data_IF_237566779934
#
_entry.id   IF_237566779934
#
_cell.length_a   1.000
_cell.length_b   1.000
_cell.length_c   1.000
_cell.angle_alpha   90.00
_cell.angle_beta   90.00
_cell.angle_gamma   90.00
#
_symmetry.space_group_name_H-M   'P 1'
#
loop_
_entity.id
_entity.type
_entity.pdbx_description
1 polymer ?
#
# COMPACT_ATOMS: atom_id res chain seq x y z
N UNK A 1 51.77 -40.58 14.98
CA UNK A 1 51.03 -39.25 14.68
C UNK A 1 49.88 -39.67 15.24
N UNK A 2 48.99 -38.93 16.31
CA UNK A 2 48.41 -39.33 16.91
C UNK A 2 46.99 -39.57 16.71
N UNK A 3 46.19 -40.57 16.75
CA UNK A 3 44.59 -40.72 16.48
C UNK A 3 43.73 -39.65 16.85
N UNK A 4 43.52 -39.05 17.85
CA UNK A 4 42.89 -38.71 18.46
C UNK A 4 43.20 -36.79 18.25
N UNK A 5 44.33 -36.41 17.89
CA UNK A 5 44.75 -34.50 17.11
C UNK A 5 43.36 -34.45 16.21
N UNK A 6 43.38 -35.61 15.45
CA UNK A 6 42.79 -35.99 14.00
C UNK A 6 41.19 -35.93 14.14
N UNK A 7 40.58 -36.23 15.52
CA UNK A 7 38.95 -36.29 16.01
C UNK A 7 39.00 -35.04 16.67
N UNK A 8 39.55 -33.99 17.44
CA UNK A 8 39.56 -32.60 17.56
C UNK A 8 39.90 -31.51 16.94
N UNK A 9 40.33 -32.03 16.16
CA UNK A 9 40.24 -30.99 14.76
C UNK A 9 39.17 -30.83 13.65
N UNK A 10 38.27 -32.33 13.75
CA UNK A 10 37.38 -32.12 12.80
C UNK A 10 35.92 -31.88 13.97
N UNK A 11 36.37 -32.21 15.45
CA UNK A 11 35.11 -31.38 16.32
C UNK A 11 35.17 -29.93 15.85
N UNK A 12 36.43 -29.71 16.34
CA UNK A 12 36.87 -27.81 16.33
C UNK A 12 36.03 -27.39 15.07
N UNK A 13 36.27 -28.12 13.62
CA UNK A 13 35.68 -27.42 12.20
C UNK A 13 34.01 -27.82 12.79
N UNK A 14 33.07 -28.34 13.47
CA UNK A 14 32.03 -28.28 13.64
C UNK A 14 31.17 -27.18 14.40
N UNK A 15 32.53 -26.43 15.09
CA UNK A 15 31.90 -25.47 16.00
C UNK A 15 32.28 -24.15 15.46
N UNK A 16 32.55 -23.66 14.30
CA UNK A 16 32.22 -22.90 13.18
C UNK A 16 31.08 -22.99 12.62
N UNK A 17 30.36 -22.85 13.20
CA UNK A 17 29.30 -22.87 12.28
C UNK A 17 28.31 -21.25 12.40
N UNK A 18 28.96 -20.15 11.75
CA UNK A 18 28.16 -19.07 11.42
C UNK A 18 27.21 -19.65 10.67
N UNK A 19 25.97 -18.84 10.72
CA UNK A 19 24.81 -19.50 10.66
C UNK A 19 24.89 -19.13 8.97
N UNK A 20 24.71 -20.67 8.39
CA UNK A 20 25.06 -20.71 7.11
C UNK A 20 23.55 -20.13 6.65
N UNK A 21 23.52 -19.02 6.46
CA UNK A 21 22.51 -18.54 5.18
C UNK A 21 22.93 -19.32 4.31
N UNK A 22 22.12 -20.35 3.96
CA UNK A 22 22.36 -21.61 2.63
C UNK A 22 21.27 -20.29 1.89
N UNK A 23 21.59 -19.55 1.26
CA UNK A 23 20.96 -19.00 0.46
C UNK A 23 19.56 -20.10 -0.36
N UNK A 24 18.36 -19.70 -0.03
CA UNK A 24 17.53 -20.98 -0.83
C UNK A 24 17.87 -21.22 -2.46
N UNK A 25 17.55 -22.60 -2.49
CA UNK A 25 18.22 -22.09 -4.03
C UNK A 25 16.96 -21.14 -5.28
N UNK A 26 17.02 -20.60 -6.28
CA UNK A 26 16.56 -19.46 -6.59
C UNK A 26 15.14 -20.02 -6.94
N UNK A 27 15.20 -21.76 -7.33
CA UNK A 27 13.98 -22.01 -7.90
C UNK A 27 12.97 -22.00 -6.45
N UNK A 28 13.40 -22.57 -5.25
CA UNK A 28 12.47 -22.19 -3.76
C UNK A 28 12.28 -20.49 -3.99
N UNK A 29 13.00 -19.40 -4.27
CA UNK A 29 12.56 -18.52 -4.26
C UNK A 29 11.47 -18.16 -4.86
N UNK A 30 11.49 -18.52 -6.18
CA UNK A 30 10.50 -18.16 -7.37
C UNK A 30 9.17 -18.78 -6.93
N UNK A 31 9.15 -19.87 -5.95
CA UNK A 31 7.64 -19.87 -5.65
C UNK A 31 6.42 -19.28 -6.11
N UNK A 32 5.58 -19.29 -6.67
CA UNK A 32 4.26 -18.18 -6.89
C UNK A 32 3.52 -17.81 -5.08
N UNK A 33 3.30 -17.00 -4.85
CA UNK A 33 2.65 -16.80 -3.91
C UNK A 33 1.40 -15.89 -4.34
N UNK A 34 0.34 -16.91 -3.81
CA UNK A 34 -1.10 -16.13 -4.30
C UNK A 34 -1.80 -15.32 -3.10
N UNK A 35 -1.89 -14.40 -3.20
CA UNK A 35 -3.41 -14.12 -2.11
C UNK A 35 -4.67 -14.48 -2.30
N UNK A 36 -5.43 -14.82 -1.61
CA UNK A 36 -6.81 -15.64 -1.93
C UNK A 36 -7.56 -14.61 -1.22
N UNK A 37 -9.05 -14.87 -1.62
CA UNK A 37 -10.27 -14.45 -1.38
C UNK A 37 -10.63 -14.53 0.49
N UNK A 38 -9.37 -15.61 0.96
CA UNK A 38 -9.26 -15.65 2.57
C UNK A 38 -8.49 -13.86 3.04
N UNK A 39 -8.32 -13.19 2.20
CA UNK A 39 -7.76 -11.82 2.70
C UNK A 39 -8.87 -11.09 3.47
N UNK A 40 -9.98 -11.32 3.14
CA UNK A 40 -11.39 -10.62 3.95
C UNK A 40 -11.62 -11.24 5.11
N UNK A 41 -10.86 -12.54 5.51
CA UNK A 41 -11.83 -13.64 6.86
C UNK A 41 -11.51 -13.26 7.97
N UNK A 42 -10.20 -12.34 7.81
CA UNK A 42 -9.87 -11.53 9.35
C UNK A 42 -10.23 -9.63 9.87
N UNK A 43 -10.50 -9.63 10.24
CA UNK A 43 -10.71 -8.30 10.96
C UNK A 43 -8.86 -7.50 11.37
N UNK A 44 -9.07 -5.90 10.66
CA UNK A 44 -7.74 -5.27 11.18
C UNK A 44 -8.13 -4.10 12.59
N UNK A 45 -7.77 -3.63 13.16
CA UNK A 45 -7.76 -2.09 13.97
C UNK A 45 -7.04 -1.29 13.46
N UNK A 46 -7.53 -0.41 12.17
CA UNK A 46 -6.58 0.50 12.48
C UNK A 46 -7.10 2.13 13.18
N UNK A 47 -5.57 3.27 13.74
CA UNK A 47 -6.17 4.47 14.04
C UNK A 47 -5.26 5.22 13.45
N UNK A 48 -6.26 6.21 12.96
CA UNK A 48 -5.42 7.88 12.04
C UNK A 48 -4.89 8.45 12.89
N UNK A 49 -4.25 9.32 12.75
CA UNK A 49 -4.10 10.24 13.51
C UNK A 49 -2.73 11.48 12.48
N UNK A 50 -3.15 12.81 12.83
CA UNK A 50 -2.77 13.92 12.03
C UNK A 50 -1.73 13.99 13.11
N UNK A 51 -0.39 14.24 12.23
CA UNK A 51 1.08 14.82 12.98
C UNK A 51 1.61 16.11 12.62
N UNK A 52 1.60 17.18 13.11
CA UNK A 52 1.83 19.07 12.55
C UNK A 52 3.66 18.83 13.01
N UNK A 53 4.51 18.54 11.82
CA UNK A 53 5.52 18.55 12.37
C UNK A 53 6.29 19.66 12.96
N UNK A 54 7.53 20.30 13.29
CA UNK A 54 7.36 21.36 14.11
C UNK A 54 8.70 22.50 13.12
N UNK A 55 8.60 21.87 11.64
CA UNK A 55 9.94 22.49 10.78
C UNK A 55 9.64 22.48 9.35
N UNK A 56 8.06 22.28 9.11
CA UNK A 56 7.43 21.60 8.10
C UNK A 56 5.73 22.48 7.70
N UNK A 57 5.56 23.02 7.15
CA UNK A 57 4.55 23.88 6.97
C UNK A 57 3.53 22.39 6.39
N UNK A 58 3.84 21.32 5.93
CA UNK A 58 3.12 19.93 5.89
C UNK A 58 2.44 19.20 6.86
N UNK A 59 1.00 18.77 7.25
CA UNK A 59 0.66 18.13 8.26
C UNK A 59 0.73 16.38 7.36
N UNK A 60 1.04 15.44 8.26
CA UNK A 60 1.29 14.18 7.93
C UNK A 60 -0.05 13.27 8.52
N UNK A 61 -0.93 12.56 7.67
CA UNK A 61 -1.69 11.75 8.10
C UNK A 61 -1.47 10.09 8.39
N UNK A 62 -1.66 9.75 9.40
CA UNK A 62 -0.20 8.58 10.01
C UNK A 62 -1.61 7.55 9.98
N UNK A 63 -1.85 6.59 9.88
CA UNK A 63 -2.56 5.50 9.19
C UNK A 63 -1.95 4.22 10.18
N UNK A 64 -2.14 3.58 11.12
CA UNK A 64 -1.16 2.65 12.05
C UNK A 64 -2.40 1.41 12.33
N UNK A 65 -1.91 0.49 11.72
CA UNK A 65 -3.01 -0.84 11.86
C UNK A 65 -2.37 -1.87 12.52
N UNK A 66 -2.81 -2.83 13.38
CA UNK A 66 -2.59 -4.13 13.74
C UNK A 66 -3.38 -5.66 13.70
N UNK A 67 -3.11 -6.71 13.84
CA UNK A 67 -4.33 -7.55 13.99
C UNK A 67 -5.27 -7.88 15.57
N UNK A 68 -6.29 -7.81 15.76
CA UNK A 68 -6.66 -7.77 16.96
C UNK A 68 -5.72 -8.78 18.03
N UNK A 69 -5.42 -9.92 17.83
CA UNK A 69 -5.06 -10.78 18.36
C UNK A 69 -3.17 -10.26 18.90
N UNK A 70 -3.12 -9.04 17.74
CA UNK A 70 -1.54 -8.46 17.78
C UNK A 70 -1.51 -7.73 19.46
N UNK A 71 -2.60 -6.89 19.84
CA UNK A 71 -3.03 -5.56 20.44
C UNK A 71 -1.62 -6.02 21.75
N UNK A 72 -1.45 -6.71 22.23
CA UNK A 72 -1.05 -6.94 23.50
C UNK A 72 0.53 -7.97 23.58
N UNK A 73 0.80 -8.38 22.38
CA UNK A 73 2.22 -8.28 21.92
C UNK A 73 3.27 -7.00 21.81
N UNK A 74 5.01 -7.69 22.22
CA UNK A 74 5.93 -6.69 22.09
C UNK A 74 7.19 -7.10 21.03
N UNK A 75 7.57 -6.44 20.99
CA UNK A 75 8.53 -6.28 19.93
C UNK A 75 8.28 -6.28 18.84
N UNK A 76 6.79 -6.42 18.22
CA UNK A 76 6.64 -6.29 16.41
C UNK A 76 7.33 -5.63 15.46
N UNK A 77 7.85 -6.36 14.48
CA UNK A 77 8.38 -5.63 13.29
C UNK A 77 7.37 -3.84 13.46
N UNK A 78 7.66 -3.20 12.49
CA UNK A 78 7.13 -2.22 12.35
C UNK A 78 7.35 -1.93 10.68
N UNK A 79 6.61 -2.08 9.79
CA UNK A 79 6.01 -1.48 8.29
C UNK A 79 5.77 -0.42 8.27
N UNK A 80 6.42 0.82 7.81
CA UNK A 80 6.22 2.19 7.58
C UNK A 80 6.08 2.38 6.12
N UNK A 81 5.01 2.66 5.38
CA UNK A 81 4.91 2.93 4.02
C UNK A 81 4.57 4.17 3.55
N UNK A 82 5.21 4.76 2.45
CA UNK A 82 5.16 5.98 1.95
C UNK A 82 4.01 5.85 1.23
N UNK A 83 3.38 7.28 1.17
CA UNK A 83 1.80 7.37 0.31
C UNK A 83 1.11 6.86 0.80
N UNK A 84 0.63 6.60 2.50
CA UNK A 84 -0.58 6.38 3.05
C UNK A 84 -1.95 6.32 2.83
N UNK A 85 -1.97 7.36 1.86
CA UNK A 85 -3.01 8.23 1.50
C UNK A 85 -3.24 7.22 0.20
N UNK A 86 -2.81 6.15 -0.27
CA UNK A 86 -2.53 5.53 -1.58
C UNK A 86 -2.62 4.25 -1.09
N UNK A 87 -1.98 3.53 0.00
CA UNK A 87 -1.29 2.61 0.69
C UNK A 87 -2.21 2.07 1.74
N UNK A 88 -3.12 2.62 2.22
CA UNK A 88 -4.23 2.53 3.33
C UNK A 88 -4.16 1.41 3.62
N UNK A 89 -5.03 0.69 1.80
CA UNK A 89 -5.27 -0.65 1.97
C UNK A 89 -4.06 -1.93 1.85
N UNK A 90 -3.32 -0.98 1.88
CA UNK A 90 -2.60 -2.58 1.25
C UNK A 90 -1.53 -2.85 3.06
N UNK A 91 -2.34 -2.26 4.11
CA UNK A 91 -2.24 -3.23 5.32
C UNK A 91 -2.79 -4.08 5.22
N UNK A 92 -3.86 -4.62 4.65
CA UNK A 92 -4.24 -5.60 4.40
C UNK A 92 -3.71 -6.79 3.98
N UNK A 93 -2.94 -6.91 2.89
CA UNK A 93 -1.86 -7.36 2.22
C UNK A 93 -0.91 -7.85 3.50
N UNK A 94 -0.54 -6.88 4.11
CA UNK A 94 0.64 -7.36 5.47
C UNK A 94 0.16 -7.70 6.18
N UNK A 95 -0.95 -7.42 7.33
CA UNK A 95 -1.75 -8.73 8.22
C UNK A 95 -1.97 -9.81 7.30
N UNK A 96 -2.72 -9.96 6.13
CA UNK A 96 -3.03 -11.25 5.53
C UNK A 96 -1.69 -12.32 5.36
N UNK A 97 -0.34 -12.11 5.43
CA UNK A 97 0.74 -12.73 5.62
C UNK A 97 1.22 -13.07 6.88
N UNK A 98 0.39 -12.29 8.27
CA UNK A 98 0.28 -12.49 9.13
C UNK A 98 -0.30 -13.49 9.31
N UNK A 99 -1.71 -13.55 9.04
CA UNK A 99 -2.90 -14.65 8.75
C UNK A 99 -2.55 -15.84 8.90
N UNK A 100 -1.77 -15.93 7.90
CA UNK A 100 -1.51 -17.00 7.06
C UNK A 100 -0.35 -17.53 7.51
N UNK A 101 0.43 -16.71 8.79
CA UNK A 101 1.63 -17.19 9.26
C UNK A 101 2.89 -17.66 8.03
N UNK A 102 2.69 -16.62 7.77
CA UNK A 102 4.11 -16.28 6.31
C UNK A 102 5.32 -15.64 7.09
N UNK A 103 4.47 -14.71 8.03
CA UNK A 103 5.56 -13.53 8.36
C UNK A 103 5.21 -13.57 9.92
N UNK A 104 5.85 -13.05 10.81
CA UNK A 104 5.42 -12.90 12.40
C UNK A 104 4.56 -11.62 12.19
N UNK A 105 3.59 -11.53 13.29
CA UNK A 105 2.76 -10.37 13.63
C UNK A 105 3.47 -9.19 13.85
N UNK A 106 3.44 -8.19 12.79
CA UNK A 106 3.75 -6.46 12.20
C UNK A 106 2.72 -5.80 12.81
N UNK A 107 3.07 -4.45 13.02
CA UNK A 107 2.03 -3.22 12.90
C UNK A 107 2.97 -2.22 11.32
N UNK A 108 1.68 -2.24 11.05
CA UNK A 108 1.66 -1.48 9.72
C UNK A 108 1.25 0.04 9.96
N UNK A 109 1.73 1.02 9.00
CA UNK A 109 2.10 2.48 9.47
C UNK A 109 1.86 2.93 8.08
N UNK A 110 0.93 3.66 7.71
CA UNK A 110 1.06 4.26 6.46
C UNK A 110 1.27 5.89 6.69
N UNK A 111 2.07 6.63 6.15
CA UNK A 111 2.64 8.42 6.35
C UNK A 111 2.10 8.26 4.95
N UNK A 112 1.17 9.40 5.04
CA UNK A 112 -0.25 10.03 3.89
C UNK A 112 -0.13 11.55 4.36
N UNK A 113 -0.85 12.27 3.71
CA UNK A 113 -1.21 13.84 3.73
C UNK A 113 -2.96 13.77 4.29
N UNK A 114 -2.94 14.71 4.86
CA UNK A 114 -4.32 14.60 5.05
C UNK A 114 -5.31 14.71 3.88
N UNK A 115 -6.73 14.88 3.67
CA UNK A 115 -7.39 15.11 2.25
C UNK A 115 -7.54 16.23 1.90
N UNK A 116 -7.09 17.21 2.61
CA UNK A 116 -7.42 18.50 1.74
C UNK A 116 -5.73 18.83 1.06
N UNK A 117 -5.12 18.31 1.02
CA UNK A 117 -3.92 18.41 0.39
C UNK A 117 -4.30 17.44 -1.21
N UNK A 118 -3.55 17.98 -2.18
CA UNK A 118 -3.34 17.60 -3.54
C UNK A 118 -1.97 16.54 -3.25
N UNK A 119 -2.37 15.26 -3.36
CA UNK A 119 -1.39 14.03 -3.12
C UNK A 119 -0.53 14.12 -3.83
N UNK A 120 -0.86 14.37 -5.30
CA UNK A 120 0.29 14.00 -6.28
C UNK A 120 0.93 15.06 -5.74
N UNK A 121 0.84 16.25 -5.95
CA UNK A 121 1.52 17.62 -5.73
C UNK A 121 2.01 18.30 -4.16
N UNK A 122 1.92 17.50 -3.26
CA UNK A 122 2.20 17.70 -2.26
C UNK A 122 3.88 17.17 -1.31
N UNK A 123 3.13 15.18 -2.07
CA UNK A 123 4.63 14.33 -2.22
C UNK A 123 6.12 14.67 -2.66
N UNK A 124 5.75 15.77 -3.51
CA UNK A 124 7.04 16.07 -4.66
C UNK A 124 7.93 16.70 -3.56
N UNK A 125 7.85 17.76 -3.20
CA UNK A 125 9.23 18.04 -1.75
C UNK A 125 9.63 17.35 -1.15
N UNK A 126 8.84 15.97 0.04
CA UNK A 126 8.78 15.34 0.37
C UNK A 126 10.08 14.07 0.08
N UNK A 127 9.09 13.40 -0.89
CA UNK A 127 9.32 12.11 -1.37
C UNK A 127 11.14 12.23 -2.60
N UNK A 128 11.35 13.52 -3.52
CA UNK A 128 11.72 13.70 -4.28
C UNK A 128 12.54 14.89 -4.00
N UNK A 129 12.19 16.29 -3.85
CA UNK A 129 13.15 17.29 -3.51
C UNK A 129 14.13 17.28 -2.63
N UNK A 130 13.35 17.35 -1.31
CA UNK A 130 14.01 17.32 -0.06
C UNK A 130 13.62 16.18 0.83
N UNK A 131 14.76 15.13 0.66
CA UNK A 131 14.27 13.63 1.15
C UNK A 131 14.56 13.62 2.46
N UNK A 132 16.26 14.35 2.53
CA UNK A 132 16.63 13.97 4.00
C UNK A 132 15.76 15.00 5.06
N UNK A 133 14.76 16.08 4.50
CA UNK A 133 14.13 16.41 5.35
C UNK A 133 12.57 15.59 6.17
N UNK A 134 12.39 15.08 5.29
CA UNK A 134 11.04 14.45 5.11
C UNK A 134 11.89 13.24 5.98
N UNK A 135 13.19 12.25 5.84
CA UNK A 135 13.17 11.26 6.71
C UNK A 135 13.98 12.00 7.85
N UNK A 136 14.14 13.39 8.65
CA UNK A 136 14.17 13.62 9.47
C UNK A 136 12.88 13.95 10.11
N UNK A 137 11.55 14.07 9.78
CA UNK A 137 10.71 14.18 10.44
C UNK A 137 10.04 12.77 10.59
N UNK A 138 10.38 11.96 9.67
CA UNK A 138 10.20 10.32 9.95
C UNK A 138 10.53 10.12 11.23
N UNK A 139 12.26 10.00 11.63
CA UNK A 139 13.38 9.95 12.45
C UNK A 139 12.23 10.87 13.83
N UNK A 140 12.12 11.75 14.14
CA UNK A 140 12.56 12.47 15.36
C UNK A 140 10.65 12.45 15.42
N UNK A 141 9.68 12.59 14.81
CA UNK A 141 8.65 13.17 15.49
C UNK A 141 7.39 12.09 14.83
N UNK A 142 7.18 11.50 13.71
CA UNK A 142 6.46 10.50 13.12
C UNK A 142 6.80 8.87 14.18
N UNK A 143 7.75 8.56 13.89
CA UNK A 143 8.48 7.42 14.64
C UNK A 143 8.00 7.22 16.19
N UNK A 144 8.49 8.56 16.89
CA UNK A 144 8.40 8.83 18.40
C UNK A 144 6.77 8.74 19.00
N UNK A 145 5.73 9.37 17.88
CA UNK A 145 4.59 9.61 17.88
C UNK A 145 3.54 8.04 17.91
N UNK A 146 4.23 7.04 16.68
CA UNK A 146 3.77 5.38 16.49
C UNK A 146 4.35 4.96 17.96
N UNK A 147 5.64 5.31 18.04
CA UNK A 147 6.11 4.05 19.32
C UNK A 147 5.66 4.54 20.56
N UNK A 148 5.19 5.82 20.95
CA UNK A 148 3.78 5.74 22.52
C UNK A 148 2.78 5.27 22.10
N UNK A 149 2.15 4.70 21.19
CA UNK A 149 0.87 3.95 20.60
C UNK A 149 0.77 2.81 21.14
N UNK A 150 1.92 2.61 20.63
CA UNK A 150 2.19 0.54 19.98
C UNK A 150 3.71 0.35 20.59
N UNK A 151 3.83 -0.59 21.05
CA UNK A 151 5.33 -1.86 21.12
C UNK A 151 6.45 -2.09 20.14
N UNK A 152 6.47 -1.48 19.33
CA UNK A 152 7.53 -1.73 18.12
C UNK A 152 8.42 -2.21 18.55
N UNK A 153 9.49 -3.06 17.67
CA UNK A 153 10.44 -3.32 18.04
C UNK A 153 11.83 -2.19 17.11
N UNK A 154 12.60 -1.17 17.80
CA UNK A 154 13.21 -0.32 17.33
C UNK A 154 14.44 -0.97 16.28
N UNK A 155 14.51 -2.31 16.08
CA UNK A 155 15.58 -2.29 15.82
C UNK A 155 14.92 -3.60 14.92
N UNK A 156 13.67 -3.69 14.10
CA UNK A 156 12.98 -4.30 12.86
C UNK A 156 12.13 -3.26 12.64
N UNK A 157 12.56 -2.00 12.15
CA UNK A 157 11.31 -1.25 11.01
C UNK A 157 12.05 -1.14 9.88
N UNK A 158 10.67 -1.66 9.05
CA UNK A 158 11.14 -1.83 7.78
C UNK A 158 10.31 -0.33 6.85
N UNK A 159 10.72 0.25 5.73
CA UNK A 159 10.42 1.31 4.91
C UNK A 159 9.98 0.97 3.80
N UNK A 160 8.80 1.23 3.11
CA UNK A 160 8.49 0.70 1.81
C UNK A 160 7.55 2.00 1.46
N UNK A 161 7.92 1.97 -0.48
CA UNK A 161 7.41 2.91 -1.12
C UNK A 161 7.47 2.59 -2.48
N UNK A 162 6.73 2.97 -3.36
CA UNK A 162 6.96 2.60 -5.09
C UNK A 162 6.71 4.26 -5.60
N UNK A 163 7.32 4.66 -6.68
CA UNK A 163 7.38 5.70 -7.91
C UNK A 163 8.50 6.22 -7.05
N UNK A 164 8.09 7.44 -6.97
CA UNK A 164 8.54 8.47 -5.89
C UNK A 164 8.77 8.15 -4.53
N UNK A 165 7.77 7.17 -4.01
CA UNK A 165 7.93 6.45 -2.99
C UNK A 165 9.32 5.68 -2.78
N UNK A 166 9.49 4.77 -3.99
CA UNK A 166 10.27 4.16 -4.29
C UNK A 166 11.73 5.13 -4.49
N UNK A 167 11.66 5.79 -4.94
CA UNK A 167 12.98 6.84 -5.24
C UNK A 167 13.53 7.45 -3.51
N UNK A 168 12.47 7.74 -2.53
CA UNK A 168 12.55 8.10 -1.22
C UNK A 168 13.29 7.04 -0.58
N UNK A 169 12.52 5.88 -0.67
CA UNK A 169 12.68 4.57 0.07
C UNK A 169 14.89 4.39 -0.34
N UNK A 170 14.97 4.19 -1.42
CA UNK A 170 16.41 3.97 -2.03
C UNK A 170 17.21 5.24 -1.47
N UNK A 171 17.03 6.76 -1.52
CA UNK A 171 17.70 7.39 -0.72
C UNK A 171 17.80 7.33 0.68
N UNK A 172 17.01 6.94 1.16
CA UNK A 172 17.18 6.41 2.82
C UNK A 172 18.03 5.66 2.97
N UNK A 173 17.93 4.19 2.46
CA UNK A 173 18.77 3.04 2.10
C UNK A 173 20.01 3.43 2.00
N UNK A 174 20.31 4.51 1.20
CA UNK A 174 21.87 4.60 0.61
C UNK A 174 22.26 5.70 1.71
N UNK A 175 21.77 6.86 2.13
CA UNK A 175 22.21 7.67 3.32
C UNK A 175 21.96 7.30 4.55
N UNK A 176 21.58 6.01 5.20
CA UNK A 176 21.63 5.64 6.46
C UNK A 176 22.56 4.75 6.65
N UNK A 177 22.53 3.87 5.41
CA UNK A 177 24.19 2.61 5.17
C UNK A 177 25.69 4.01 5.30
N UNK A 178 25.47 4.58 4.44
CA UNK A 178 26.50 5.72 4.79
C UNK A 178 26.74 6.52 5.99
N UNK A 179 26.14 6.78 6.74
CA UNK A 179 25.84 7.90 7.94
C UNK A 179 26.04 6.42 8.96
N UNK A 180 25.66 4.94 8.62
CA UNK A 180 25.83 4.11 10.26
C UNK A 180 24.57 4.25 10.87
N UNK A 181 23.40 5.42 10.03
CA UNK A 181 22.27 5.18 10.87
C UNK A 181 21.65 3.84 11.12
N UNK A 182 20.98 3.56 11.96
CA UNK A 182 20.06 2.05 12.22
C UNK A 182 18.61 2.30 12.37
N UNK A 183 18.12 3.82 11.83
CA UNK A 183 16.60 3.79 11.58
C UNK A 183 15.93 2.68 11.12
N UNK A 184 16.11 2.27 10.34
CA UNK A 184 15.37 1.21 9.37
C UNK A 184 16.25 -0.02 9.23
N UNK A 185 15.72 -1.33 9.27
CA UNK A 185 16.77 -3.08 9.12
C UNK A 185 16.21 -2.77 7.95
N UNK A 186 15.00 -2.51 6.75
CA UNK A 186 14.89 -3.08 5.91
C UNK A 186 14.33 -1.97 4.85
N UNK A 187 14.22 -1.87 3.50
CA UNK A 187 14.02 -0.72 2.62
C UNK A 187 13.43 -1.63 1.13
N UNK A 188 12.26 -1.75 1.21
CA UNK A 188 11.01 -2.35 -0.15
C UNK A 188 10.98 -1.31 -0.73
N UNK A 189 11.31 -1.75 -2.29
CA UNK A 189 11.12 0.15 -3.49
C UNK A 189 10.85 -0.74 -4.53
N UNK A 190 9.08 -0.20 -4.91
CA UNK A 190 8.60 -0.35 -6.09
C UNK A 190 8.79 0.74 -7.15
N UNK A 191 9.35 0.24 -8.07
CA UNK A 191 9.21 1.29 -9.61
C UNK A 191 10.08 2.46 -9.26
N UNK A 192 11.19 2.18 -8.22
CA UNK A 192 12.11 3.90 -7.81
C UNK A 192 12.52 4.44 -9.12
N UNK A 193 11.74 5.90 -8.84
CA UNK A 193 12.17 7.02 -9.70
C UNK A 193 13.52 7.39 -9.68
N UNK A 194 14.23 6.72 -10.71
CA UNK A 194 15.91 7.15 -10.28
C UNK A 194 16.41 8.21 -10.87
N UNK A 195 16.19 9.23 -11.89
CA UNK A 195 16.02 10.30 -12.76
C UNK A 195 15.57 11.48 -12.35
N UNK A 196 15.05 11.96 -10.71
CA UNK A 196 14.25 13.33 -10.21
C UNK A 196 15.80 13.82 -10.31
N UNK A 197 15.46 15.80 -10.53
CA UNK A 197 16.44 16.61 -10.22
C UNK A 197 17.22 16.43 -9.08
N UNK A 198 18.60 16.49 -9.37
CA UNK A 198 19.46 16.67 -7.94
C UNK A 198 19.40 14.73 -7.49
N UNK A 199 19.41 14.11 -8.05
CA UNK A 199 19.32 12.66 -7.63
C UNK A 199 20.88 12.28 -8.10
N UNK A 200 21.29 11.99 -6.96
CA UNK A 200 22.42 11.38 -6.64
C UNK A 200 22.79 10.36 -6.31
N UNK A 201 21.50 9.41 -6.80
CA UNK A 201 21.61 8.21 -6.12
C UNK A 201 22.68 7.25 -6.42
N UNK A 202 22.76 7.57 -7.70
CA UNK A 202 23.96 6.92 -8.41
C UNK A 202 25.48 7.42 -7.87
N UNK A 203 25.63 8.29 -7.93
CA UNK A 203 26.90 8.87 -7.52
C UNK A 203 27.06 8.19 -5.91
N UNK A 204 25.99 8.19 -4.96
CA UNK A 204 25.82 7.75 -3.57
C UNK A 204 25.88 6.18 -3.38
N UNK A 205 25.47 5.52 -4.19
CA UNK A 205 25.51 3.82 -4.55
C UNK A 205 27.03 3.44 -4.97
N UNK A 206 27.35 4.32 -5.75
CA UNK A 206 28.98 4.15 -6.09
C UNK A 206 30.22 4.40 -4.85
N UNK A 207 29.30 5.18 -4.34
CA UNK A 207 30.28 5.82 -2.94
C UNK A 207 30.07 4.54 -2.35
N UNK A 208 28.62 4.02 -1.41
CA UNK A 208 28.38 3.32 -0.33
C UNK A 208 29.44 1.67 -1.11
N UNK A 209 29.24 1.53 -2.45
CA UNK A 209 29.83 0.74 -3.07
C UNK A 209 31.06 0.62 -2.79
N UNK A 210 31.36 1.41 -2.85
CA UNK A 210 33.38 1.62 -2.85
C UNK A 210 33.64 0.95 -1.17
N UNK A 211 32.85 1.39 -0.35
CA UNK A 211 33.04 1.29 1.24
C UNK A 211 33.65 -0.52 1.13
N UNK A 212 34.50 -0.24 2.25
CA UNK A 212 34.84 -1.50 2.60
C UNK A 212 33.99 -1.35 4.16
N UNK A 213 32.93 -2.49 4.34
CA UNK A 213 32.37 -2.32 5.58
C UNK A 213 31.40 -3.11 5.71
N UNK A 214 30.80 -3.22 7.11
CA UNK A 214 29.56 -4.09 7.11
C UNK A 214 28.60 -2.98 6.73
N UNK A 215 27.36 -3.37 6.20
CA UNK A 215 26.16 -2.53 5.90
C UNK A 215 24.50 -3.91 6.22
N UNK A 216 24.52 -3.51 7.77
CA UNK A 216 23.89 -4.14 8.11
C UNK A 216 22.37 -3.83 7.72
N UNK A 217 21.82 -4.14 6.53
CA UNK A 217 20.38 -3.52 5.82
C UNK A 217 20.14 -4.50 4.72
N UNK A 218 18.94 -4.81 4.98
CA UNK A 218 18.00 -5.88 3.88
C UNK A 218 17.29 -4.90 2.92
N UNK A 219 17.77 -4.74 1.76
CA UNK A 219 16.82 -3.72 0.34
C UNK A 219 16.38 -5.06 -0.32
N UNK A 220 15.09 -4.86 -0.92
CA UNK A 220 14.53 -5.53 -1.75
C UNK A 220 13.64 -4.14 -2.93
N UNK A 221 14.80 -4.31 -4.14
CA UNK A 221 14.10 -3.48 -5.05
C UNK A 221 13.46 -3.93 -6.52
N UNK A 222 12.44 -3.98 -7.34
CA UNK A 222 12.16 -4.73 -8.17
C UNK A 222 11.00 -3.17 -9.16
N UNK A 223 10.51 -3.81 -10.19
CA UNK A 223 9.92 -2.92 -11.56
C UNK A 223 9.01 -3.51 -12.16
N UNK A 224 7.81 -3.72 -12.70
CA UNK A 224 7.23 -4.13 -13.76
C UNK A 224 8.07 -4.23 -14.97
N UNK A 225 8.29 -5.10 -15.97
CA UNK A 225 8.39 -5.67 -17.19
C UNK A 225 7.75 -4.55 -18.06
N UNK A 226 6.09 -4.08 -18.19
CA UNK A 226 5.79 -3.54 -19.30
C UNK A 226 6.32 -2.30 -18.67
N UNK A 227 7.11 -1.28 -17.69
CA UNK A 227 7.40 0.54 -17.28
C UNK A 227 7.89 0.43 -18.52
N UNK A 228 8.49 2.13 -18.72
CA UNK A 228 9.70 2.82 -19.78
C UNK A 228 10.41 2.36 -19.58
N UNK A 229 11.12 1.94 -20.68
CA UNK A 229 12.81 1.56 -20.91
C UNK A 229 13.17 2.46 -20.17
N UNK A 230 13.28 3.98 -20.61
CA UNK A 230 14.28 4.88 -20.29
C UNK A 230 13.89 4.95 -18.77
N UNK A 231 12.92 5.30 -18.27
CA UNK A 231 12.51 5.89 -17.01
C UNK A 231 12.49 5.10 -15.51
N UNK A 232 12.56 3.50 -15.89
CA UNK A 232 12.63 2.80 -15.05
C UNK A 232 13.31 1.56 -15.54
N UNK A 233 13.42 1.08 -16.62
CA UNK A 233 14.24 -0.13 -16.70
C UNK A 233 16.12 0.31 -16.56
N UNK A 234 16.59 1.30 -17.38
CA UNK A 234 17.55 1.59 -17.42
C UNK A 234 18.19 1.99 -15.95
N UNK A 235 17.44 2.92 -15.44
CA UNK A 235 18.12 3.67 -13.99
C UNK A 235 17.82 2.79 -12.72
N UNK A 236 17.12 1.70 -12.67
CA UNK A 236 16.99 0.50 -11.92
C UNK A 236 18.20 -0.92 -12.44
N UNK A 237 18.33 -1.00 -13.48
CA UNK A 237 19.14 -2.19 -13.35
C UNK A 237 20.56 -1.43 -13.40
N UNK A 238 20.68 0.00 -13.79
CA UNK A 238 21.99 0.55 -13.48
C UNK A 238 22.70 0.73 -11.70
N UNK A 239 21.25 1.46 -11.57
CA UNK A 239 21.27 0.67 -9.55
C UNK A 239 21.43 -0.64 -8.92
N UNK A 240 20.96 -1.45 -9.83
CA UNK A 240 20.94 -3.00 -9.30
C UNK A 240 22.43 -3.53 -9.66
N UNK A 241 23.12 -3.14 -10.73
CA UNK A 241 24.46 -3.65 -11.28
C UNK A 241 25.47 -2.65 -10.12
N UNK A 242 25.38 -1.62 -9.76
CA UNK A 242 26.04 -1.11 -8.79
C UNK A 242 26.19 -2.18 -7.34
N UNK A 243 25.09 -2.14 -6.64
CA UNK A 243 24.58 -3.16 -5.47
C UNK A 243 25.20 -3.99 -5.66
N UNK A 244 24.97 -5.00 -6.50
CA UNK A 244 25.10 -6.26 -7.06
C UNK A 244 26.93 -6.83 -6.89
N UNK A 245 27.75 -5.83 -7.86
CA UNK A 245 29.07 -5.95 -7.89
C UNK A 245 30.01 -5.58 -6.72
N UNK A 246 29.35 -5.07 -5.26
CA UNK A 246 30.12 -5.17 -4.25
C UNK A 246 30.22 -6.03 -3.24
N UNK A 247 31.42 -6.06 -2.57
CA UNK A 247 31.97 -7.21 -1.37
C UNK A 247 31.34 -6.50 -0.08
N UNK A 248 30.00 -5.92 -0.15
CA UNK A 248 29.35 -5.48 1.20
C UNK A 248 29.23 -6.45 2.34
N UNK A 249 30.05 -6.60 3.26
CA UNK A 249 29.42 -7.68 4.37
C UNK A 249 28.24 -7.53 5.13
N UNK A 250 27.50 -8.82 5.12
CA UNK A 250 26.31 -8.10 5.64
C UNK A 250 25.06 -7.34 4.94
N UNK A 251 25.17 -7.43 3.89
CA UNK A 251 24.57 -6.90 3.00
C UNK A 251 23.54 -7.88 2.31
N UNK A 252 22.12 -7.57 2.63
CA UNK A 252 21.15 -8.17 2.01
C UNK A 252 20.48 -7.51 0.63
N UNK A 253 21.00 -7.75 -0.54
CA UNK A 253 19.93 -7.09 -1.52
C UNK A 253 19.66 -8.50 -2.85
N UNK A 254 17.72 -8.06 -2.69
CA UNK A 254 17.14 -8.76 -3.70
C UNK A 254 16.67 -7.87 -4.75
N UNK A 255 17.10 -8.11 -5.61
CA UNK A 255 15.82 -7.65 -6.79
C UNK A 255 15.13 -8.37 -7.83
N UNK A 256 14.18 -7.69 -8.21
CA UNK A 256 13.11 -8.48 -9.46
C UNK A 256 12.96 -7.67 -10.08
N UNK A 257 12.32 -8.11 -11.71
CA UNK A 257 11.38 -7.75 -13.20
C UNK A 257 10.39 -8.25 -12.47
N UNK A 258 9.07 -7.88 -12.41
CA UNK A 258 7.80 -8.73 -12.28
C UNK A 258 7.27 -8.85 -13.52
N UNK A 259 7.22 -9.83 -14.41
CA UNK A 259 6.81 -9.91 -15.47
C UNK A 259 5.26 -9.67 -16.10
N UNK A 260 5.01 -9.23 -16.89
CA UNK A 260 3.58 -9.07 -17.96
C UNK A 260 3.00 -7.42 -16.51
N UNK A 261 3.97 -6.63 -15.55
CA UNK A 261 3.21 -6.06 -14.42
C UNK A 261 3.72 -4.95 -15.13
N UNK A 262 2.63 -3.45 -15.01
CA UNK A 262 2.90 -1.75 -15.09
C UNK A 262 3.37 -1.65 -13.73
N UNK A 263 3.54 -0.08 -14.29
CA UNK A 263 4.04 0.83 -12.98
C UNK A 263 3.13 0.59 -11.81
N UNK A 264 1.85 0.34 -11.79
CA UNK A 264 1.50 0.13 -10.58
C UNK A 264 0.53 -0.98 -10.22
N UNK A 265 0.80 -2.44 -10.78
CA UNK A 265 0.49 -3.67 -10.83
C UNK A 265 1.54 -4.33 -10.16
N UNK A 266 2.75 -3.83 -10.20
CA UNK A 266 3.82 -4.37 -9.34
C UNK A 266 4.24 -3.95 -7.93
N UNK A 267 3.88 -2.62 -7.63
CA UNK A 267 3.47 -2.38 -6.29
C UNK A 267 3.27 -2.98 -5.39
N UNK A 268 2.22 -3.93 -5.33
CA UNK A 268 1.31 -4.45 -4.07
C UNK A 268 2.91 -5.70 -4.31
N UNK A 269 2.73 -6.30 -5.61
CA UNK A 269 3.75 -7.97 -5.47
C UNK A 269 4.88 -7.18 -4.82
N UNK A 270 5.69 -6.42 -4.82
CA UNK A 270 6.84 -6.09 -4.56
C UNK A 270 6.77 -5.58 -3.27
N UNK A 271 5.68 -5.31 -2.40
CA UNK A 271 5.39 -5.47 -0.71
C UNK A 271 5.62 -6.54 -0.17
N UNK A 272 4.45 -7.42 -1.04
CA UNK A 272 4.19 -9.12 -0.54
C UNK A 272 6.28 -9.47 -0.67
N UNK A 273 6.39 -9.30 -1.19
CA UNK A 273 7.74 -10.32 -1.87
C UNK A 273 8.72 -9.80 -1.14
N UNK A 274 8.70 -8.56 -1.12
CA UNK A 274 9.83 -7.63 -0.04
C UNK A 274 9.53 -8.20 1.39
N UNK A 275 8.39 -8.25 2.13
CA UNK A 275 8.06 -8.68 3.37
C UNK A 275 8.12 -10.29 3.25
N UNK A 276 7.85 -11.00 2.89
CA UNK A 276 8.32 -12.41 2.33
C UNK A 276 9.74 -12.86 2.80
N UNK A 277 10.78 -11.60 2.13
CA UNK A 277 12.02 -12.12 2.04
C UNK A 277 12.51 -11.77 3.11
N UNK A 278 12.18 -10.77 3.73
CA UNK A 278 12.44 -9.90 4.77
C UNK A 278 12.44 -10.79 6.25
N UNK A 279 11.17 -11.10 6.22
CA UNK A 279 10.25 -11.58 7.53
C UNK A 279 9.62 -12.55 7.32
N UNK A 280 9.94 -13.02 5.92
CA UNK A 280 9.46 -15.16 6.36
C UNK A 280 9.55 -16.09 6.95
N UNK A 281 9.60 -16.84 7.49
CA UNK A 281 10.57 -18.05 7.44
C UNK A 281 10.86 -18.71 6.67
N UNK A 282 12.08 -19.42 6.55
CA UNK A 282 12.90 -20.08 5.64
C UNK A 282 11.84 -20.55 4.11
N UNK A 283 11.56 -21.43 4.66
CA UNK A 283 9.95 -21.65 3.35
C UNK A 283 9.19 -21.09 3.36
N UNK A 284 9.12 -19.50 3.60
CA UNK A 284 7.71 -19.23 3.26
C UNK A 284 8.60 -17.68 2.47
N UNK A 285 9.95 -17.46 2.13
CA UNK A 285 10.38 -16.34 1.50
C UNK A 285 10.79 -16.65 0.26
N UNK A 286 10.12 -15.86 -0.24
CA UNK A 286 10.28 -15.79 -1.93
C UNK A 286 9.53 -14.68 -2.57
N UNK A 287 9.94 -14.50 -3.97
CA UNK A 287 9.57 -13.92 -5.20
C UNK A 287 8.74 -14.40 -5.54
N UNK A 288 7.89 -13.50 -6.69
CA UNK A 288 6.46 -14.37 -7.52
C UNK A 288 5.18 -14.17 -6.51
N UNK A 289 4.80 -13.18 -5.94
CA UNK A 289 3.70 -12.83 -5.43
C UNK A 289 2.58 -12.56 -7.06
N UNK A 290 1.97 -13.33 -6.95
CA UNK A 290 0.38 -13.04 -7.79
C UNK A 290 -0.99 -11.81 -7.35
N UNK A 291 -1.01 -11.08 -7.84
CA UNK A 291 -2.24 -10.55 -7.44
C UNK A 291 -3.74 -10.96 -7.50
N UNK A 292 -4.60 -10.89 -6.87
CA UNK A 292 -5.84 -11.20 -6.82
C UNK A 292 -6.49 -11.36 -8.06
N UNK A 293 -7.08 -12.40 -8.16
CA UNK A 293 -7.96 -12.27 -9.43
C UNK A 293 -9.40 -13.04 -8.90
N UNK A 294 -10.44 -11.98 -8.95
CA UNK A 294 -11.95 -12.21 -8.23
C UNK A 294 -12.63 -13.50 -8.97
N UNK A 295 -13.09 -12.78 -10.02
CA UNK A 295 -13.91 -13.36 -11.12
C UNK A 295 -14.89 -13.34 -10.62
N UNK A 296 -15.74 -12.91 -9.30
CA UNK A 296 -16.84 -12.59 -8.61
C UNK A 296 -16.74 -12.27 -7.28
N UNK A 297 -17.18 -11.16 -6.79
CA UNK A 297 -16.92 -11.27 -4.95
C UNK A 297 -18.32 -10.57 -4.70
N UNK A 298 -18.55 -10.45 -3.78
CA UNK A 298 -19.45 -9.90 -2.57
C UNK A 298 -18.60 -9.14 -1.37
N UNK A 299 -18.78 -7.60 -0.87
CA UNK A 299 -18.67 -7.08 0.19
C UNK A 299 -20.03 -7.39 1.31
N UNK A 300 -19.83 -7.76 2.47
CA UNK A 300 -20.98 -8.19 3.26
C UNK A 300 -20.78 -7.12 4.34
N UNK A 301 -19.32 -6.58 4.29
CA UNK A 301 -19.09 -5.89 5.42
C UNK A 301 -18.97 -7.04 6.82
N UNK A 302 -18.97 -8.04 6.66
CA UNK A 302 -18.76 -9.06 8.06
C UNK A 302 -17.48 -8.98 8.72
N UNK A 303 -16.78 -8.31 7.99
CA UNK A 303 -14.81 -8.22 8.34
C UNK A 303 -14.56 -6.59 8.06
N UNK A 304 -13.91 -5.43 8.93
CA UNK A 304 -13.22 -4.07 9.10
C UNK A 304 -12.44 -4.11 7.77
N UNK A 305 -11.33 -5.53 6.98
CA UNK A 305 -11.14 -5.87 6.39
C UNK A 305 -11.36 -5.48 5.51
N UNK A 306 -12.49 -5.65 5.01
CA UNK A 306 -13.28 -5.59 3.85
C UNK A 306 -14.02 -3.90 3.83
N UNK A 307 -13.87 -3.13 4.86
CA UNK A 307 -14.36 -1.99 5.00
C UNK A 307 -13.05 -0.72 4.70
N UNK A 308 -11.36 -1.25 4.85
CA UNK A 308 -10.58 -0.49 4.36
C UNK A 308 -9.61 -0.53 2.95
N UNK A 309 -11.01 -1.46 2.20
CA UNK A 309 -10.64 -1.11 0.54
C UNK A 309 -11.40 -0.04 0.00
N UNK A 310 -12.04 0.76 0.66
CA UNK A 310 -13.38 1.89 0.46
C UNK A 310 -12.73 3.03 0.88
N UNK A 311 -12.74 4.42 0.09
CA UNK A 311 -12.56 5.91 0.35
C UNK A 311 -12.83 6.94 -0.22
N UNK A 312 -12.39 8.02 -0.02
CA UNK A 312 -13.66 8.99 -0.27
C UNK A 312 -12.82 10.50 -0.98
N UNK A 313 -11.90 9.84 -2.05
CA UNK A 313 -11.39 10.82 -2.21
C UNK A 313 -10.37 10.95 -3.66
N UNK A 314 -10.64 9.60 -4.59
CA UNK A 314 -10.27 9.69 -6.06
C UNK A 314 -10.23 10.60 -6.94
N UNK A 315 -11.28 11.66 -6.82
CA UNK A 315 -11.80 12.24 -7.59
C UNK A 315 -12.04 13.54 -7.56
N UNK A 316 -12.00 13.63 -5.96
CA UNK A 316 -12.91 14.81 -5.19
C UNK A 316 -11.87 15.83 -4.81
N UNK A 317 -11.58 17.00 -6.11
CA UNK A 317 -11.05 18.18 -5.95
C UNK A 317 -12.38 18.95 -4.88
N UNK A 318 -13.67 18.09 -5.29
CA UNK A 318 -14.99 18.77 -4.77
C UNK A 318 -15.76 17.71 -4.13
N UNK A 319 -15.29 16.97 -3.41
CA UNK A 319 -16.19 16.31 -2.66
C UNK A 319 -15.85 15.90 -1.20
N UNK A 320 -16.72 15.71 -0.30
CA UNK A 320 -16.67 15.96 1.16
C UNK A 320 -17.18 14.62 1.99
N UNK A 321 -16.66 13.95 2.21
CA UNK A 321 -16.82 12.68 3.45
C UNK A 321 -15.92 12.85 4.53
N UNK A 322 -16.10 12.19 5.71
CA UNK A 322 -15.68 12.33 6.85
C UNK A 322 -15.47 10.45 7.04
N UNK A 323 -13.93 10.54 7.35
CA UNK A 323 -13.38 9.05 7.25
C UNK A 323 -14.72 7.95 7.27
N UNK A 324 -14.94 7.25 6.51
CA UNK A 324 -16.40 6.17 6.67
C UNK A 324 -16.12 5.64 8.08
N UNK A 325 -17.48 5.04 8.54
CA UNK A 325 -17.09 4.79 9.76
C UNK A 325 -17.89 2.96 9.43
N UNK A 326 -17.17 1.52 10.19
CA UNK A 326 -17.26 0.96 10.25
C UNK A 326 -18.82 0.78 11.35
N UNK A 327 -19.62 -0.05 10.82
CA UNK A 327 -21.26 0.06 11.51
C UNK A 327 -21.10 0.89 13.46
N UNK A 328 -21.74 1.41 13.80
CA UNK A 328 -21.53 2.15 15.18
C UNK A 328 -22.58 1.07 15.78
N UNK A 329 -23.14 0.16 15.34
CA UNK A 329 -23.73 -1.17 16.89
C UNK A 329 -23.19 -1.90 17.16
N UNK A 330 -22.10 -2.12 16.40
CA UNK A 330 -20.53 -3.52 16.28
C UNK A 330 -21.24 -4.68 16.03
N UNK A 331 -22.29 -4.38 15.04
CA UNK A 331 -23.00 -5.75 14.26
C UNK A 331 -22.16 -5.56 13.14
N UNK A 332 -21.54 -6.76 12.45
CA UNK A 332 -20.77 -6.94 11.18
C UNK A 332 -22.11 -6.64 10.43
N UNK A 333 -22.03 -6.29 8.99
CA UNK A 333 -23.00 -5.99 7.97
C UNK A 333 -23.39 -4.22 7.10
N UNK A 334 -22.74 -3.49 7.65
CA UNK A 334 -22.81 -2.29 6.67
C UNK A 334 -21.23 -1.14 7.38
N UNK A 335 -21.38 -0.56 5.91
CA UNK A 335 -20.40 0.84 6.68
C UNK A 335 -21.21 1.90 6.35
N UNK A 336 -20.51 3.32 6.98
CA UNK A 336 -21.61 4.45 6.24
C UNK A 336 -20.66 5.28 5.95
N UNK A 337 -21.32 6.60 5.25
CA UNK A 337 -20.57 7.85 4.89
C UNK A 337 -21.15 8.92 5.58
N UNK A 338 -20.27 9.62 5.93
CA UNK A 338 -20.40 11.38 5.77
C UNK A 338 -21.04 11.81 4.83
N UNK A 339 -21.55 12.35 4.52
CA UNK A 339 -22.27 13.16 3.37
C UNK A 339 -22.56 15.18 3.65
N UNK A 340 -21.98 15.82 2.94
CA UNK A 340 -21.71 17.13 3.34
C UNK A 340 -21.95 18.07 1.88
N UNK A 341 -23.38 18.10 1.21
CA UNK A 341 -23.67 18.64 0.19
C UNK A 341 -23.55 20.63 0.17
N UNK A 342 -22.97 20.83 1.44
CA UNK A 342 -23.09 22.56 1.86
C UNK A 342 -21.94 22.85 1.40
N UNK A 343 -20.74 21.98 0.87
CA UNK A 343 -19.70 22.31 0.63
C UNK A 343 -19.26 21.98 -1.16
N UNK A 344 -19.97 20.98 -1.84
CA UNK A 344 -19.99 20.09 -2.96
C UNK A 344 -21.06 20.25 -3.52
N UNK A 345 -21.28 20.27 -4.78
CA UNK A 345 -22.76 19.24 -5.48
C UNK A 345 -22.49 17.83 -5.21
N UNK A 346 -21.42 17.06 -4.76
CA UNK A 346 -20.77 15.92 -5.78
C UNK A 346 -20.22 14.76 -4.44
N UNK A 347 -20.61 14.01 -3.92
CA UNK A 347 -19.98 12.75 -3.47
C UNK A 347 -19.28 11.57 -4.01
N UNK A 348 -18.67 11.53 -3.60
CA UNK A 348 -17.65 10.53 -4.17
C UNK A 348 -17.42 9.11 -3.24
N UNK A 349 -17.93 8.46 -3.23
CA UNK A 349 -17.07 6.98 -2.38
C UNK A 349 -17.08 5.26 -3.24
N UNK A 350 -15.85 5.65 -3.39
CA UNK A 350 -14.90 4.73 -4.10
C UNK A 350 -13.90 3.63 -3.44
N UNK A 351 -13.67 2.64 -4.36
CA UNK A 351 -12.82 1.67 -3.40
C UNK A 351 -11.11 2.28 -4.06
N UNK A 352 -10.09 1.74 -3.31
CA UNK A 352 -8.98 2.42 -3.69
C UNK A 352 -8.53 1.71 -5.16
N UNK A 353 -7.30 2.43 -5.41
CA UNK A 353 -6.96 1.83 -7.31
C UNK A 353 -6.42 0.59 -6.96
N UNK A 354 -6.59 -0.71 -6.71
CA UNK A 354 -5.86 -1.56 -6.91
C UNK A 354 -6.67 -2.72 -7.33
N UNK A 355 -8.00 -2.97 -7.53
CA UNK A 355 -8.50 -3.79 -8.72
C UNK A 355 -7.36 -3.95 -9.88
N UNK A 356 -7.60 -5.11 -10.26
CA UNK A 356 -6.85 -5.10 -11.68
C UNK A 356 -7.73 -6.85 -12.52
N UNK A 357 -8.86 -6.17 -12.75
CA UNK A 357 -9.89 -7.03 -13.48
C UNK A 357 -10.73 -6.04 -14.22
N UNK A 358 -10.91 -7.08 -15.19
CA UNK A 358 -11.80 -6.82 -15.98
C UNK A 358 -13.22 -6.74 -15.89
N UNK A 359 -13.89 -5.77 -15.30
CA UNK A 359 -15.49 -5.64 -15.34
C UNK A 359 -16.40 -6.01 -16.61
N UNK A 360 -16.03 -5.94 -17.34
CA UNK A 360 -17.11 -5.98 -18.58
C UNK A 360 -17.80 -6.72 -18.91
N UNK A 361 -19.06 -6.71 -18.93
CA UNK A 361 -20.27 -7.20 -18.89
C UNK A 361 -20.54 -8.12 -17.80
N UNK A 362 -20.04 -7.14 -16.62
CA UNK A 362 -20.08 -7.59 -15.30
C UNK A 362 -21.47 -6.44 -14.60
N UNK A 363 -22.21 -7.46 -14.19
CA UNK A 363 -23.14 -6.54 -13.31
C UNK A 363 -22.81 -6.03 -11.82
N UNK A 364 -22.49 -5.16 -11.50
CA UNK A 364 -22.48 -3.95 -10.50
C UNK A 364 -23.94 -3.51 -10.02
N UNK A 365 -23.64 -4.20 -8.68
CA UNK A 365 -24.87 -4.46 -7.60
C UNK A 365 -24.35 -3.52 -6.41
N UNK A 366 -24.88 -2.51 -6.02
CA UNK A 366 -24.85 -2.07 -4.39
C UNK A 366 -26.23 -1.61 -3.76
N UNK A 367 -26.07 -1.72 -2.85
CA UNK A 367 -27.39 -1.38 -1.36
C UNK A 367 -27.15 -0.24 -1.02
N UNK A 368 -27.80 0.63 -1.29
CA UNK A 368 -28.04 1.77 0.06
C UNK A 368 -29.10 2.35 0.46
N UNK A 369 -29.06 2.66 2.03
CA UNK A 369 -30.35 3.03 2.71
C UNK A 369 -30.23 4.86 2.28
N UNK A 370 -31.71 5.25 1.77
CA UNK A 370 -31.72 6.68 1.46
C UNK A 370 -32.66 7.03 2.50
N UNK A 371 -31.99 7.70 2.94
CA UNK A 371 -32.99 8.83 4.40
C UNK A 371 -34.15 9.29 3.67
N UNK A 372 -35.60 9.52 4.53
CA UNK A 372 -36.51 10.34 3.92
C UNK A 372 -36.45 11.42 3.60
N UNK A 373 -35.61 12.33 4.36
CA UNK A 373 -35.55 13.92 3.84
C UNK A 373 -34.86 13.51 2.23
N UNK A 374 -33.65 12.83 1.74
CA UNK A 374 -32.75 12.96 1.22
C UNK A 374 -33.83 12.39 -0.52
N UNK A 375 -34.74 11.42 0.15
CA UNK A 375 -35.89 10.78 -0.79
C UNK A 375 -37.05 11.90 -1.18
N UNK A 376 -37.29 12.64 -1.29
CA UNK A 376 -38.18 14.07 -1.09
C UNK A 376 -37.12 15.07 -2.23
N UNK A 377 -35.86 15.15 -2.27
CA UNK A 377 -34.63 15.73 -3.07
C UNK A 377 -34.76 15.14 -4.47
N UNK A 378 -33.97 16.01 -5.42
CA UNK A 378 -33.65 15.16 -7.09
C UNK A 378 -32.26 15.07 -7.13
N UNK A 379 -31.96 13.96 -5.89
CA UNK A 379 -30.19 13.54 -6.03
C UNK A 379 -30.30 11.85 -6.66
N UNK A 380 -29.47 11.76 -7.07
CA UNK A 380 -28.88 11.05 -8.00
C UNK A 380 -27.89 10.23 -7.87
N UNK A 381 -27.49 8.72 -8.07
CA UNK A 381 -26.71 7.64 -7.92
C UNK A 381 -25.97 7.41 -9.46
N UNK A 382 -25.10 7.63 -9.67
CA UNK A 382 -24.33 7.06 -10.72
C UNK A 382 -23.01 5.77 -10.04
N UNK A 383 -23.08 4.93 -11.37
CA UNK A 383 -22.18 3.96 -11.21
C UNK A 383 -20.68 4.35 -11.33
N UNK A 384 -19.28 4.33 -10.57
CA UNK A 384 -17.95 4.72 -11.13
C UNK A 384 -17.35 3.49 -11.30
N UNK A 385 -16.26 3.56 -12.40
CA UNK A 385 -15.43 2.73 -12.24
C UNK A 385 -14.06 3.29 -13.56
N UNK A 386 -13.01 2.96 -12.59
CA UNK A 386 -11.60 3.95 -13.07
C UNK A 386 -10.78 2.70 -13.66
N UNK A 387 -9.61 3.26 -15.28
CA UNK A 387 -8.61 2.27 -14.81
C UNK A 387 -7.32 2.53 -15.00
N UNK A 388 -6.59 4.02 -14.30
CA UNK A 388 -5.68 4.63 -14.69
C UNK A 388 -5.52 5.62 -13.69
N UNK A 389 -4.30 5.90 -13.32
CA UNK A 389 -4.21 7.45 -12.02
C UNK A 389 -3.47 8.37 -13.35
N UNK A 390 -3.59 8.46 -14.74
CA UNK A 390 -3.29 9.06 -15.42
C UNK A 390 -4.28 10.19 -16.22
N UNK A 391 -4.71 11.70 -16.16
CA UNK A 391 -5.54 12.46 -16.59
C UNK A 391 -6.95 12.45 -17.70
N UNK A 392 -6.49 10.26 -18.01
CA UNK A 392 -7.40 10.03 -18.66
C UNK A 392 -8.13 8.50 -18.34
N UNK A 393 -9.26 9.08 -16.97
CA UNK A 393 -9.89 8.20 -16.54
C UNK A 393 -10.88 7.67 -16.87
N UNK A 394 -10.99 6.56 -16.93
CA UNK A 394 -12.55 5.75 -17.58
C UNK A 394 -13.57 6.38 -16.64
N UNK A 395 -14.47 6.92 -16.68
CA UNK A 395 -16.17 7.37 -16.18
C UNK A 395 -17.33 7.19 -16.90
N UNK A 396 -17.70 5.40 -16.66
CA UNK A 396 -19.25 5.14 -17.24
C UNK A 396 -20.20 5.90 -16.35
N UNK A 397 -20.43 6.69 -16.18
CA UNK A 397 -21.67 7.71 -15.55
C UNK A 397 -23.10 6.84 -16.48
N UNK A 398 -23.08 7.05 -17.16
CA UNK A 398 -23.97 7.19 -18.48
C UNK A 398 -25.24 6.59 -17.74
N UNK A 399 -25.47 6.08 -16.92
CA UNK A 399 -26.63 5.75 -16.01
C UNK A 399 -27.09 6.15 -15.02
N UNK A 400 -28.32 6.77 -14.60
CA UNK A 400 -28.39 7.34 -13.53
C UNK A 400 -29.78 6.67 -12.65
N UNK A 401 -29.89 6.91 -11.71
CA UNK A 401 -30.85 6.26 -10.65
C UNK A 401 -31.20 7.55 -9.85
N UNK A 402 -32.78 7.75 -9.71
CA UNK A 402 -33.17 8.79 -8.92
C UNK A 402 -33.32 8.14 -7.45
N UNK A 403 -32.80 8.94 -6.92
CA UNK A 403 -33.09 8.58 -5.31
C UNK A 403 -34.13 8.65 -4.24
N UNK A 404 -35.02 8.43 -4.93
CA UNK A 404 -36.87 8.60 -4.82
C UNK A 404 -37.60 8.09 -3.51
N UNK A 405 -37.13 6.91 -3.04
CA UNK A 405 -37.23 5.92 -2.60
C UNK A 405 -37.02 6.14 -1.13
N UNK A 406 -37.30 6.26 -0.09
CA UNK A 406 -36.50 6.11 1.42
C UNK A 406 -36.43 4.75 1.66
N UNK A 407 -35.48 4.29 2.49
CA UNK A 407 -34.73 2.92 3.06
C UNK A 407 -34.12 2.39 2.07
N UNK A 408 -33.59 0.97 2.10
CA UNK A 408 -32.88 0.15 1.14
C UNK A 408 -33.31 -0.13 0.25
N UNK A 409 -32.87 0.80 -0.63
CA UNK A 409 -32.76 0.79 -2.39
C UNK A 409 -31.55 -0.73 -2.82
N UNK A 410 -31.61 -1.07 -4.28
CA UNK A 410 -30.96 -1.91 -4.36
C UNK A 410 -30.48 -1.39 -5.83
N UNK A 411 -29.21 -1.05 -6.34
CA UNK A 411 -29.32 -0.68 -7.67
C UNK A 411 -27.87 -1.64 -8.89
N UNK A 412 -28.11 -1.77 -9.86
CA UNK A 412 -27.82 -2.40 -10.50
C UNK A 412 -27.19 -1.86 -11.65
N UNK A 413 -25.83 -2.28 -12.37
CA UNK A 413 -25.47 -1.64 -13.49
C UNK A 413 -24.79 -2.30 -14.29
N UNK A 414 -24.72 -2.46 -15.44
CA UNK A 414 -23.93 -3.64 -16.22
C UNK A 414 -23.02 -2.64 -17.18
N UNK A 415 -21.84 -2.89 -16.83
CA UNK A 415 -20.41 -2.05 -17.58
C UNK A 415 -20.35 -2.80 -18.74
N UNK A 416 -20.94 -1.89 -19.83
CA UNK A 416 -20.27 -2.99 -21.38
C UNK A 416 -19.07 -2.89 -22.08
N UNK A 417 -18.01 -2.53 -21.33
CA UNK A 417 -16.69 -2.60 -21.60
C UNK A 417 -16.29 -1.57 -22.80
N UNK A 418 -17.56 -0.54 -22.77
CA UNK A 418 -16.80 0.75 -23.72
C UNK A 418 -16.13 2.01 -22.84
N UNK A 419 -14.98 1.84 -23.57
CA UNK A 419 -14.40 3.30 -22.81
C UNK A 419 -14.16 4.02 -24.22
N UNK A 420 -14.12 5.51 -23.57
CA UNK A 420 -13.82 6.51 -24.19
C UNK A 420 -12.24 6.62 -24.57
N UNK A 421 -11.58 6.09 -23.48
CA UNK A 421 -10.14 5.78 -23.41
C UNK A 421 -9.55 5.17 -22.09
N UNK A 422 -8.44 4.95 -22.06
CA UNK A 422 -8.06 3.78 -21.09
C UNK A 422 -7.87 2.48 -21.51
N UNK A 423 -7.37 1.43 -20.23
CA UNK A 423 -7.41 0.29 -20.89
C UNK A 423 -8.80 -0.46 -19.78
N UNK A 424 -9.70 -1.45 -21.16
CA UNK A 424 -10.83 -1.63 -20.12
C UNK A 424 -10.39 -3.14 -19.36
N UNK A 425 -9.18 -3.87 -19.92
CA UNK A 425 -9.09 -4.91 -18.86
C UNK A 425 -8.12 -4.74 -17.85
N UNK A 426 -7.89 -3.46 -17.79
CA UNK A 426 -7.07 -2.88 -16.23
C UNK A 426 -8.03 -1.97 -15.40
N UNK A 427 -9.26 -2.30 -15.27
CA UNK A 427 -10.09 -1.66 -13.82
C UNK A 427 -9.23 -1.65 -12.75
N UNK A 428 -9.14 -0.43 -11.87
CA UNK A 428 -8.11 -0.26 -11.05
C UNK A 428 -9.27 -0.09 -9.57
N UNK A 429 -10.28 0.39 -10.01
CA UNK A 429 -11.52 0.55 -8.96
C UNK A 429 -12.72 0.67 -9.74
N UNK A 430 -13.72 0.96 -8.40
CA UNK A 430 -14.84 1.04 -8.81
C UNK A 430 -15.71 1.85 -7.42
N UNK A 431 -16.81 2.29 -7.75
CA UNK A 431 -18.00 2.77 -6.75
C UNK A 431 -19.36 3.92 -7.02
N UNK A 432 -19.12 4.44 -6.50
CA UNK A 432 -20.52 5.48 -6.93
C UNK A 432 -20.34 7.15 -6.14
N UNK A 433 -21.08 7.45 -7.01
CA UNK A 433 -20.87 9.08 -7.15
C UNK A 433 -22.45 9.65 -6.70
N UNK A 434 -22.40 10.40 -5.47
CA UNK A 434 -23.84 10.72 -5.98
C UNK A 434 -23.93 12.60 -5.79
N UNK A 435 -25.11 12.79 -6.81
CA UNK A 435 -24.96 14.27 -7.36
C UNK A 435 -26.41 14.46 -7.01
N UNK A 436 -26.03 16.06 -6.03
CA UNK A 436 -26.89 17.49 -6.19
C UNK A 436 -27.32 18.08 -7.33
N UNK A 437 -28.19 18.00 -8.15
CA UNK A 437 -28.64 19.26 -8.99
C UNK A 437 -28.69 20.54 -8.34
N UNK A 438 -28.02 21.55 -9.26
CA UNK A 438 -28.14 22.94 -8.48
C UNK A 438 -29.46 23.44 -8.08
N UNK A 439 -30.29 22.43 -8.55
CA UNK A 439 -32.07 23.30 -8.19
C UNK A 439 -32.34 22.24 -6.74
N UNK A 440 -32.06 21.95 -6.34
CA UNK A 440 -32.13 20.83 -5.10
C UNK A 440 -31.20 21.52 -3.70
N UNK A 441 -32.44 21.16 -2.54
CA UNK A 441 -31.44 21.70 -1.45
C UNK A 441 -30.50 20.87 -0.90
N UNK A 442 -29.95 22.20 -0.39
CA UNK A 442 -28.47 21.18 0.46
C UNK A 442 -28.68 19.97 1.54
N UNK A 443 -28.19 18.96 1.33
CA UNK A 443 -28.75 17.64 2.32
C UNK A 443 -27.29 17.60 3.21
N UNK A 444 -27.08 17.23 4.05
CA UNK A 444 -26.10 16.66 5.08
C UNK A 444 -26.64 16.27 6.13
N UNK A 445 -25.96 14.58 5.75
CA UNK A 445 -26.56 13.43 7.14
C UNK A 445 -25.31 12.57 6.43
N UNK A 446 -25.99 10.98 7.08
CA UNK A 446 -25.21 9.92 7.10
C UNK A 446 -26.04 9.16 5.94
N UNK A 447 -25.22 8.51 4.82
CA UNK A 447 -25.70 7.35 3.64
C UNK A 447 -24.66 5.98 4.19
N UNK A 448 -25.55 4.71 4.56
CA UNK A 448 -25.13 3.61 4.56
C UNK A 448 -25.41 2.47 3.40
N UNK A 449 -24.11 1.74 3.30
CA UNK A 449 -24.15 1.33 1.96
C UNK A 449 -23.40 -0.28 2.38
N UNK A 450 -23.90 -1.21 1.79
CA UNK A 450 -23.82 -2.66 1.74
C UNK A 450 -24.09 -3.81 0.58
N UNK A 451 -24.11 -4.60 0.77
CA UNK A 451 -24.45 -5.74 -0.63
C UNK A 451 -23.67 -5.63 -1.79
N UNK A 452 -22.54 -4.92 -1.92
CA UNK A 452 -21.61 -4.87 -3.15
C UNK A 452 -20.78 -6.18 -3.62
N UNK A 453 -21.32 -6.01 -4.91
CA UNK A 453 -21.18 -7.73 -5.99
C UNK A 453 -20.78 -7.23 -7.07
N UNK A 454 -20.38 -8.02 -7.93
CA UNK A 454 -20.05 -8.04 -9.02
C UNK A 454 -19.84 -9.67 -9.66
#
# INVERSE_FOLDING_TARGET
>A
MDWKIIWALLLLLLFLNPAAYLASPVEELNKPFAVGNDIYNFNIIMESFIIKPQNTYTEFQVDLSYLPDSKNLTNLPVVYLTDGQWRRMDHKYIHYLTYKKIIPPVIAVGIGYPEKYDAGRVRIPDLLLNPDNFLKVIKQEIIPAVERRINGDPKKRIIFGASLGGHFVTHVFLKNSLDKDNAFWGYIGSSPYLLGPGAKVFETARELASKKGVIKSHVYLAYGELEDQEEYHIPNDTLFEILDNNKLKDFYFFHHVYPNSDHFSNTRLTLIDGLRLLLGERNNRGIGAIDLNYGTFSYDFKTTTQYYDWQTNVFAQNSYAVDPKYSIDNSPGSFKVAADFGKYNSLNFNTSSVFFENFADRELEISVYIPEELAQMDYTLQFLIYSTFASEWIMDTSEKFMLKKSGWNTFKYIWRGKVAYGNADCIRGFGVLINRPETAPVWKGELYFDGIKW
#
